data_IF_502297694089
#
_entry.id   IF_502297694089
#
_cell.length_a   1.000
_cell.length_b   1.000
_cell.length_c   1.000
_cell.angle_alpha   90.00
_cell.angle_beta   90.00
_cell.angle_gamma   90.00
#
_symmetry.space_group_name_H-M   'P 1'
#
loop_
_entity.id
_entity.type
_entity.pdbx_description
1 polymer ?
#
# COMPACT_ATOMS: atom_id res chain seq x y z
N UNK A 1 29.43 -16.35 3.46
CA UNK A 1 29.32 -14.55 4.28
C UNK A 1 27.87 -14.66 4.15
N UNK A 2 26.45 -14.93 5.20
CA UNK A 2 25.88 -14.55 5.10
C UNK A 2 25.56 -12.80 5.12
N UNK A 3 24.97 -12.67 3.52
CA UNK A 3 24.72 -11.04 3.64
C UNK A 3 23.75 -11.11 4.53
N UNK A 4 23.44 -10.51 5.75
CA UNK A 4 22.65 -9.51 6.02
C UNK A 4 22.08 -8.58 4.79
N UNK A 5 20.60 -8.65 4.34
CA UNK A 5 20.62 -7.64 3.64
C UNK A 5 19.66 -6.45 4.51
N UNK A 6 21.07 -5.49 4.79
CA UNK A 6 20.70 -4.28 5.18
C UNK A 6 19.07 -3.79 4.54
N UNK A 7 18.38 -3.66 5.45
CA UNK A 7 16.78 -3.26 5.79
C UNK A 7 16.63 -1.86 5.02
N UNK A 8 16.90 -2.12 3.72
CA UNK A 8 16.77 -0.78 3.06
C UNK A 8 15.22 -0.09 3.66
N UNK A 9 14.92 1.22 4.47
CA UNK A 9 13.99 2.16 4.93
C UNK A 9 12.62 1.92 4.16
N UNK A 10 11.58 1.37 4.89
CA UNK A 10 10.84 0.88 4.10
C UNK A 10 10.30 2.43 3.44
N UNK A 11 10.47 2.55 2.14
CA UNK A 11 9.84 3.69 1.29
C UNK A 11 8.52 3.47 1.45
N UNK A 12 7.86 4.48 1.98
CA UNK A 12 6.29 4.71 2.25
C UNK A 12 5.89 5.40 1.16
N UNK A 13 6.49 5.84 -0.03
CA UNK A 13 6.45 6.56 -1.17
C UNK A 13 5.09 5.98 -2.20
N UNK A 14 5.21 4.52 -2.70
CA UNK A 14 4.18 3.95 -3.19
C UNK A 14 2.68 4.06 -2.54
N UNK A 15 3.08 3.23 -1.01
CA UNK A 15 1.89 3.27 -0.88
C UNK A 15 1.31 4.75 -0.04
N UNK A 16 1.84 5.36 0.38
CA UNK A 16 1.19 6.59 0.50
C UNK A 16 0.12 7.25 -0.89
N UNK A 17 0.74 6.95 -2.21
CA UNK A 17 0.23 7.39 -3.66
C UNK A 17 -1.04 6.58 -3.65
N UNK A 18 -0.59 5.14 -3.74
CA UNK A 18 -1.76 3.96 -3.81
C UNK A 18 -2.86 4.85 -2.83
N UNK A 19 -2.67 4.57 -1.20
CA UNK A 19 -4.14 5.15 -0.15
C UNK A 19 -4.22 5.98 -0.77
N UNK A 20 -3.94 6.86 -1.00
CA UNK A 20 -4.31 8.22 -1.53
C UNK A 20 -4.96 8.30 -2.71
N UNK A 21 -4.52 7.62 -3.60
CA UNK A 21 -5.96 7.12 -5.00
C UNK A 21 -7.19 6.35 -4.38
N UNK A 22 -6.86 5.48 -3.20
CA UNK A 22 -8.31 4.84 -3.08
C UNK A 22 -8.71 5.64 -2.05
N UNK A 23 -8.20 6.53 -1.46
CA UNK A 23 -9.15 7.44 -0.53
C UNK A 23 -10.27 8.58 -1.26
N UNK A 24 -9.35 8.79 -2.43
CA UNK A 24 -10.12 9.59 -3.22
C UNK A 24 -10.80 9.18 -4.12
N UNK A 25 -11.37 7.95 -4.55
CA UNK A 25 -12.33 7.14 -5.11
C UNK A 25 -13.00 6.54 -4.52
N UNK A 26 -12.73 6.25 -3.21
CA UNK A 26 -13.68 6.17 -1.94
C UNK A 26 -14.52 7.40 -1.70
N UNK A 27 -14.06 8.73 -1.97
CA UNK A 27 -14.89 9.47 -1.14
C UNK A 27 -15.85 10.12 -2.84
N UNK A 28 -14.71 10.18 -3.97
CA UNK A 28 -15.87 10.70 -5.27
C UNK A 28 -16.97 9.64 -5.56
N UNK A 29 -16.87 8.51 -5.33
CA UNK A 29 -18.05 7.44 -5.83
C UNK A 29 -19.19 6.55 -4.44
N UNK A 30 -18.52 7.38 -3.37
CA UNK A 30 -19.19 7.12 -2.37
C UNK A 30 -19.19 5.67 -2.06
N UNK A 31 -18.44 5.16 -1.82
CA UNK A 31 -17.95 3.31 -1.95
C UNK A 31 -18.44 2.91 -0.59
N UNK A 32 -18.02 3.54 0.70
CA UNK A 32 -17.82 3.18 2.12
C UNK A 32 -17.50 2.21 2.35
N UNK A 33 -15.83 2.09 1.68
CA UNK A 33 -15.20 1.06 1.91
C UNK A 33 -14.42 0.76 3.23
N UNK A 34 -14.64 -0.21 4.44
CA UNK A 34 -13.43 0.30 5.49
C UNK A 34 -11.80 0.59 4.89
N UNK A 35 -11.51 1.24 6.44
CA UNK A 35 -9.82 1.11 6.36
C UNK A 35 -8.85 0.19 5.93
N UNK A 36 -9.77 -0.74 6.65
CA UNK A 36 -8.70 -1.90 6.42
C UNK A 36 -8.63 -2.87 5.43
N UNK A 37 -10.02 -2.74 4.79
CA UNK A 37 -10.07 -2.90 3.23
C UNK A 37 -9.81 -1.87 2.06
N UNK A 38 -9.43 -0.66 2.06
CA UNK A 38 -8.77 -0.21 1.55
C UNK A 38 -7.05 -0.39 1.17
N UNK A 39 -6.88 -0.64 2.37
CA UNK A 39 -5.48 -1.13 2.83
C UNK A 39 -4.89 -3.00 2.17
N UNK A 40 -6.00 -3.46 2.07
CA UNK A 40 -5.79 -4.71 1.34
C UNK A 40 -5.65 -4.62 -0.28
N UNK A 41 -6.59 -3.75 -0.57
CA UNK A 41 -7.01 -3.04 -2.46
C UNK A 41 -5.54 -2.60 -2.47
N UNK A 42 -4.79 -1.68 -1.97
CA UNK A 42 -3.74 -1.55 -1.84
C UNK A 42 -2.30 -2.50 -1.87
N UNK A 43 -2.55 -3.14 -1.12
CA UNK A 43 -1.54 -4.14 -1.07
C UNK A 43 -1.45 -4.59 -2.25
N UNK A 44 -2.80 -5.33 -2.61
CA UNK A 44 -2.93 -6.68 -4.20
C UNK A 44 -3.21 -5.10 -5.61
N UNK A 45 -3.03 -3.75 -5.16
CA UNK A 45 -2.44 -3.53 -6.47
C UNK A 45 -0.98 -3.20 -6.66
N UNK A 46 -0.58 -2.92 -5.55
CA UNK A 46 1.05 -2.99 -5.22
C UNK A 46 1.76 -4.26 -5.73
N UNK A 47 1.36 -5.35 -5.35
CA UNK A 47 1.62 -6.77 -5.81
C UNK A 47 1.14 -7.51 -7.38
N UNK A 48 0.02 -6.92 -7.35
CA UNK A 48 -0.63 -7.42 -9.02
C UNK A 48 -0.32 -6.72 -10.17
N UNK A 49 -0.73 -5.27 -9.96
CA UNK A 49 -0.46 -4.68 -10.88
C UNK A 49 1.05 -4.26 -10.85
N UNK A 50 1.45 -3.60 -10.04
CA UNK A 50 2.70 -2.49 -9.91
C UNK A 50 3.94 -3.76 -10.22
N UNK A 51 3.86 -5.22 -10.04
CA UNK A 51 4.81 -6.03 -9.48
C UNK A 51 5.41 -6.45 -8.37
N UNK A 52 5.39 -5.13 -7.59
CA UNK A 52 6.43 -4.99 -6.24
C UNK A 52 5.86 -6.07 -5.17
N UNK A 53 6.91 -7.13 -5.04
CA UNK A 53 6.69 -7.95 -3.61
C UNK A 53 6.62 -7.03 -2.40
N UNK A 54 5.17 -6.53 -2.00
CA UNK A 54 5.65 -6.03 -0.56
C UNK A 54 4.40 -6.72 0.87
N UNK A 55 4.59 -6.08 1.47
CA UNK A 55 3.73 -6.43 3.14
C UNK A 55 2.54 -5.64 3.34
N UNK A 56 1.85 -5.97 3.78
CA UNK A 56 0.53 -4.83 4.42
C UNK A 56 0.83 -3.41 4.84
N UNK A 57 1.86 -3.88 5.98
CA UNK A 57 2.77 -2.25 6.32
C UNK A 57 2.64 -1.62 5.55
N UNK A 58 3.09 -1.46 4.45
CA UNK A 58 3.55 -0.18 3.86
C UNK A 58 2.39 0.67 3.40
N UNK A 59 1.29 -0.24 2.92
CA UNK A 59 -0.17 0.61 3.01
C UNK A 59 -0.77 0.75 4.15
N UNK A 60 -1.21 -0.10 5.08
CA UNK A 60 -1.41 0.85 6.33
C UNK A 60 -0.47 1.70 7.36
N UNK A 61 0.55 2.19 7.11
CA UNK A 61 1.29 2.88 7.41
C UNK A 61 1.22 4.09 6.90
N UNK A 62 0.87 4.14 5.33
CA UNK A 62 0.33 5.29 4.75
C UNK A 62 -0.72 6.17 4.55
N UNK A 63 -1.76 5.43 5.83
CA UNK A 63 -3.04 5.70 5.62
C UNK A 63 -2.94 6.99 6.68
#
# INVERSE_FOLDING_TARGET
>A
MSGETFLKEPDLSSGALEMAVIKGFTILFDLNIPTLDMTYIGKSAENDFVGVRSGIMINLSAY
#
